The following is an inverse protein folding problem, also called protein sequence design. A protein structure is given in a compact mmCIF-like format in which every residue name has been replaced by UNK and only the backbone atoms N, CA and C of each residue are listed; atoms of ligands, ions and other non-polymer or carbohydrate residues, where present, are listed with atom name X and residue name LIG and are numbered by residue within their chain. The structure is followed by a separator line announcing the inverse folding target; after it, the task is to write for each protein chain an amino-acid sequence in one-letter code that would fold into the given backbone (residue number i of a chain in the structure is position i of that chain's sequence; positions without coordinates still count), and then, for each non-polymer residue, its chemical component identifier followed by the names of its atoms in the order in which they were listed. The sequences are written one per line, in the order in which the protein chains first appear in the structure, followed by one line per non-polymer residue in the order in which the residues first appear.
data_IF_770929639008
#
_entry.id   IF_770929639008
#
_cell.length_a   1.000
_cell.length_b   1.000
_cell.length_c   1.000
_cell.angle_alpha   90.00
_cell.angle_beta   90.00
_cell.angle_gamma   90.00
#
_symmetry.space_group_name_H-M   'P 1'
#
loop_
_entity.id
_entity.type
_entity.pdbx_description
1 polymer ?
#
# COMPACT_ATOMS: atom_id res chain seq x y z
N UNK A 1 1.94 -11.33 18.50
CA UNK A 1 0.82 -10.90 19.69
C UNK A 1 1.18 -9.65 20.25
N UNK A 2 1.48 -8.68 19.77
CA UNK A 2 1.41 -6.84 20.12
C UNK A 2 -0.15 -6.13 19.94
N UNK A 3 -0.26 -6.84 18.13
CA UNK A 3 -1.74 -6.21 17.50
C UNK A 3 -2.48 -6.45 18.18
N UNK A 4 -2.74 -8.16 18.30
CA UNK A 4 -3.80 -8.43 19.15
C UNK A 4 -4.61 -8.15 20.64
N UNK A 5 -3.60 -8.25 20.95
CA UNK A 5 -3.57 -7.34 22.40
C UNK A 5 -3.82 -6.33 22.21
N UNK A 6 -3.50 -5.15 21.41
CA UNK A 6 -3.84 -4.18 21.08
C UNK A 6 -5.24 -3.80 20.79
N UNK A 7 -5.93 -4.66 19.89
CA UNK A 7 -7.26 -4.95 19.42
C UNK A 7 -8.06 -5.22 20.73
N UNK A 8 -7.47 -6.20 21.41
CA UNK A 8 -8.92 -6.85 22.70
C UNK A 8 -8.72 -5.52 23.89
N UNK A 9 -7.34 -4.88 23.76
CA UNK A 9 -7.14 -3.70 25.05
C UNK A 9 -8.54 -2.74 24.32
N UNK A 10 -8.24 -2.28 23.00
CA UNK A 10 -9.16 -1.06 22.42
C UNK A 10 -10.87 -1.55 22.78
N UNK A 11 -11.12 -2.81 22.34
CA UNK A 11 -12.72 -3.24 23.01
C UNK A 11 -12.73 -3.23 24.25
N UNK A 12 -11.96 -3.12 25.13
CA UNK A 12 -12.26 -3.48 26.40
C UNK A 12 -12.57 -2.49 27.07
N UNK A 13 -11.83 -1.45 26.50
CA UNK A 13 -11.59 0.41 26.46
C UNK A 13 -12.80 0.81 25.99
N UNK A 14 -13.36 0.15 25.06
CA UNK A 14 -15.04 1.01 24.33
C UNK A 14 -15.18 -0.05 22.77
N UNK A 15 -15.80 -0.85 23.07
CA UNK A 15 -16.63 -1.31 22.01
C UNK A 15 -16.55 -1.27 20.86
N UNK A 16 -17.06 0.14 20.81
CA UNK A 16 -17.14 0.64 19.80
C UNK A 16 -15.82 1.05 18.75
N UNK A 17 -14.78 1.13 19.25
CA UNK A 17 -13.43 1.19 18.41
C UNK A 17 -13.67 0.15 17.90
N UNK A 18 -13.13 1.27 16.33
CA UNK A 18 -12.50 -0.36 14.96
C UNK A 18 -10.93 0.02 15.03
N UNK A 19 -10.30 -1.30 15.33
CA UNK A 19 -8.86 -1.18 15.27
C UNK A 19 -8.25 -2.18 14.07
N UNK A 20 -7.59 -1.28 12.91
CA UNK A 20 -7.10 -1.94 11.79
C UNK A 20 -5.55 -2.76 11.93
N UNK A 21 -5.37 -3.53 10.73
CA UNK A 21 -3.34 -3.62 10.73
C UNK A 21 -3.29 -2.61 9.77
N UNK A 22 -2.08 -2.77 9.34
CA UNK A 22 -1.39 -2.17 7.73
C UNK A 22 -0.54 -2.66 7.13
N UNK A 23 -1.08 -2.92 6.16
CA UNK A 23 0.01 -4.08 4.75
C UNK A 23 0.52 -2.71 4.03
N UNK A 24 2.09 -2.90 3.61
CA UNK A 24 2.51 -2.65 2.69
C UNK A 24 1.90 -3.24 1.36
N UNK A 25 1.03 -3.10 0.88
CA UNK A 25 0.77 -4.63 -0.16
C UNK A 25 1.57 -4.21 -1.50
N UNK A 26 2.08 -5.27 -2.10
CA UNK A 26 2.15 -5.78 -3.45
C UNK A 26 1.14 -6.34 -4.10
N UNK A 27 0.99 -6.08 -5.44
CA UNK A 27 0.49 -7.01 -6.60
C UNK A 27 1.37 -7.47 -7.14
N UNK A 28 1.87 -8.69 -7.29
CA UNK A 28 2.72 -9.57 -8.03
C UNK A 28 1.51 -9.83 -9.60
N UNK A 29 2.42 -10.37 -10.54
CA UNK A 29 1.97 -10.43 -11.78
C UNK A 29 3.00 -11.76 -12.13
N UNK A 30 3.11 -12.45 -12.59
CA UNK A 30 3.49 -13.73 -13.45
C UNK A 30 4.43 -13.19 -14.55
N UNK A 31 5.88 -13.01 -14.59
CA UNK A 31 6.29 -12.63 -15.99
C UNK A 31 5.84 -13.36 -17.11
N UNK A 32 5.63 -14.31 -17.14
CA UNK A 32 4.68 -15.02 -18.38
C UNK A 32 4.12 -16.18 -18.21
N UNK A 33 2.79 -17.04 -18.84
CA UNK A 33 2.32 -18.34 -18.30
C UNK A 33 2.96 -19.49 -17.97
N UNK A 34 4.20 -19.28 -17.82
CA UNK A 34 4.62 -20.51 -17.58
C UNK A 34 4.03 -20.95 -15.96
N UNK A 35 4.01 -22.12 -15.26
CA UNK A 35 4.16 -23.21 -14.36
C UNK A 35 4.75 -22.39 -12.95
N UNK A 36 6.28 -22.18 -13.55
CA UNK A 36 7.17 -21.92 -12.49
C UNK A 36 7.14 -20.17 -12.47
N UNK A 37 6.98 -19.68 -13.22
CA UNK A 37 6.93 -18.33 -13.02
C UNK A 37 5.18 -17.93 -12.15
N UNK A 38 4.17 -18.63 -12.35
CA UNK A 38 3.08 -18.75 -12.01
C UNK A 38 3.12 -19.26 -10.28
N UNK A 39 3.82 -20.69 -9.87
CA UNK A 39 4.82 -20.99 -9.07
C UNK A 39 5.39 -19.82 -8.06
N UNK A 40 6.23 -19.04 -8.55
CA UNK A 40 6.91 -17.87 -8.03
C UNK A 40 6.18 -16.50 -8.18
N UNK A 41 4.64 -16.32 -8.57
CA UNK A 41 4.14 -14.90 -7.75
C UNK A 41 3.51 -16.00 -7.00
N UNK A 42 2.78 -17.22 -6.94
CA UNK A 42 2.51 -17.51 -5.24
C UNK A 42 3.12 -17.10 -4.18
N UNK A 43 4.27 -17.71 -4.65
CA UNK A 43 5.33 -17.67 -3.24
C UNK A 43 5.41 -16.42 -2.82
N UNK A 44 5.56 -15.16 -3.82
CA UNK A 44 5.75 -14.06 -3.69
C UNK A 44 4.80 -13.35 -3.07
N UNK A 45 3.01 -13.69 -3.21
CA UNK A 45 1.90 -13.09 -2.79
C UNK A 45 2.10 -13.71 -1.40
N UNK A 46 2.01 -15.05 -1.04
CA UNK A 46 2.40 -15.79 0.32
C UNK A 46 3.18 -15.24 1.34
N UNK A 47 4.34 -14.53 1.09
CA UNK A 47 4.93 -14.08 1.65
C UNK A 47 4.63 -12.44 1.96
N UNK A 48 4.04 -11.96 1.02
CA UNK A 48 3.40 -10.64 1.27
C UNK A 48 2.20 -10.60 2.23
N UNK A 49 1.48 -12.16 1.85
CA UNK A 49 0.11 -12.38 3.08
C UNK A 49 0.68 -12.87 4.64
N UNK A 50 2.00 -12.82 4.66
CA UNK A 50 2.13 -13.78 6.39
C UNK A 50 1.31 -12.70 7.20
N UNK A 51 1.79 -11.95 7.24
CA UNK A 51 1.45 -10.73 8.24
C UNK A 51 -0.10 -10.72 8.60
N UNK A 52 -0.68 -10.24 7.29
CA UNK A 52 -2.24 -9.96 7.32
C UNK A 52 -3.21 -11.31 7.32
N UNK A 53 -2.46 -12.36 7.24
CA UNK A 53 -2.98 -13.89 7.60
C UNK A 53 -3.82 -13.80 9.22
N UNK A 54 -2.22 -13.51 9.53
CA UNK A 54 -2.11 -13.95 11.18
C UNK A 54 -3.22 -12.57 12.15
N UNK A 55 -3.01 -11.47 11.94
CA UNK A 55 -3.85 -10.39 12.01
C UNK A 55 -5.31 -10.79 11.38
N UNK A 56 -5.30 -10.68 10.61
CA UNK A 56 -6.97 -10.47 10.06
C UNK A 56 -7.55 -12.39 10.39
N UNK A 57 -6.96 -13.43 10.61
CA UNK A 57 -7.35 -14.91 10.56
C UNK A 57 -7.36 -15.20 12.18
N UNK A 58 -6.45 -14.82 12.74
CA UNK A 58 -5.59 -15.21 13.64
C UNK A 58 -4.73 -16.08 14.28
N UNK A 59 -4.31 -16.54 12.92
CA UNK A 59 -3.76 -17.83 12.60
C UNK A 59 -2.36 -18.30 11.65
N UNK A 60 -1.30 -18.74 12.01
CA UNK A 60 0.44 -18.69 10.88
C UNK A 60 -0.91 -19.32 9.50
N UNK A 61 -0.47 -18.97 8.32
CA UNK A 61 -0.61 -19.39 7.15
C UNK A 61 0.12 -20.96 7.17
N UNK A 62 -0.74 -21.92 6.70
CA UNK A 62 -0.53 -23.26 6.80
C UNK A 62 1.05 -23.38 5.32
N UNK A 63 0.69 -22.48 4.64
CA UNK A 63 1.93 -22.94 3.50
C UNK A 63 3.49 -21.68 4.00
N UNK A 64 3.53 -21.21 5.03
CA UNK A 64 4.80 -21.15 5.93
C UNK A 64 5.54 -21.47 6.70
N UNK A 65 4.77 -22.82 7.08
CA UNK A 65 5.66 -23.98 7.49
C UNK A 65 6.83 -24.49 7.12
N UNK A 66 6.21 -24.89 5.58
CA UNK A 66 7.65 -25.08 4.94
C UNK A 66 8.87 -24.24 5.29
N UNK A 67 7.94 -22.87 4.67
CA UNK A 67 9.35 -21.83 4.29
C UNK A 67 10.32 -21.78 5.68
N UNK A 68 9.48 -21.69 7.18
CA UNK A 68 10.26 -21.43 8.52
C UNK A 68 11.01 -22.83 8.64
N UNK A 69 10.58 -23.99 8.38
CA UNK A 69 11.57 -25.33 8.01
C UNK A 69 12.50 -25.35 7.45
N UNK A 70 12.12 -25.06 6.06
CA UNK A 70 13.57 -24.94 5.31
C UNK A 70 14.94 -23.26 5.41
N UNK A 71 14.42 -22.55 6.40
CA UNK A 71 15.07 -21.30 7.12
C UNK A 71 15.65 -21.54 8.59
N UNK A 72 15.14 -22.94 8.90
CA UNK A 72 15.70 -23.12 10.68
C UNK A 72 15.06 -22.12 11.68
N UNK A 73 13.74 -21.19 10.98
CA UNK A 73 12.32 -20.93 11.60
C UNK A 73 11.92 -21.17 12.67
N UNK A 74 12.29 -21.30 14.06
CA UNK A 74 11.43 -21.59 15.05
C UNK A 74 10.97 -20.35 15.93
N UNK A 75 9.33 -20.32 15.56
CA UNK A 75 8.51 -19.61 16.58
C UNK A 75 8.72 -19.64 17.94
N UNK A 76 9.14 -18.77 18.78
CA UNK A 76 9.03 -19.29 20.60
C UNK A 76 7.69 -19.01 20.68
N UNK A 77 6.02 -19.78 20.22
CA UNK A 77 4.89 -19.65 20.70
C UNK A 77 4.63 -20.37 22.42
N UNK A 78 4.45 -19.57 22.94
CA UNK A 78 3.82 -19.51 24.44
C UNK A 78 2.33 -20.46 24.45
N UNK A 79 2.39 -21.06 25.56
CA UNK A 79 1.01 -21.41 26.00
C UNK A 79 -0.29 -20.13 26.46
N UNK A 80 -1.00 -20.39 25.13
CA UNK A 80 -2.44 -19.13 25.26
C UNK A 80 -2.25 -18.00 24.00
N UNK A 81 -0.90 -18.63 22.96
CA UNK A 81 -0.54 -17.32 21.98
C UNK A 81 -1.27 -17.42 20.86
N UNK A 82 -1.88 -18.34 20.63
CA UNK A 82 -3.19 -18.64 19.57
C UNK A 82 -4.21 -18.33 19.75
N UNK A 83 -4.82 -18.59 20.72
CA UNK A 83 -6.13 -18.65 21.60
C UNK A 83 -6.37 -16.64 21.68
N UNK A 84 -4.86 -16.06 21.74
CA UNK A 84 -5.13 -14.20 22.02
C UNK A 84 -4.80 -14.04 20.29
N UNK A 85 -3.90 -14.68 19.72
CA UNK A 85 -4.01 -14.64 18.07
C UNK A 85 -5.44 -14.59 17.68
N UNK A 86 -6.59 -15.80 17.73
CA UNK A 86 -8.11 -15.57 17.12
C UNK A 86 -9.05 -14.90 17.76
N UNK A 87 -8.54 -14.64 19.01
CA UNK A 87 -9.37 -13.72 19.88
C UNK A 87 -9.29 -12.03 19.29
N UNK A 88 -7.90 -11.46 19.20
CA UNK A 88 -7.62 -10.34 19.08
C UNK A 88 -7.26 -10.17 17.22
N UNK A 89 -8.12 -10.60 16.69
CA UNK A 89 -8.45 -10.03 15.25
C UNK A 89 -8.64 -8.64 14.79
N UNK A 90 -8.40 -8.45 13.64
CA UNK A 90 -8.64 -6.73 13.43
C UNK A 90 -9.82 -7.06 12.92
N UNK A 91 -10.51 -5.27 13.09
CA UNK A 91 -11.98 -5.30 12.58
C UNK A 91 -12.11 -4.95 11.12
N UNK A 92 -11.18 -4.49 10.45
CA UNK A 92 -10.90 -3.99 8.67
C UNK A 92 -9.19 -4.13 8.27
N UNK A 93 -8.88 -4.65 7.14
CA UNK A 93 -7.78 -4.54 6.76
C UNK A 93 -7.14 -2.70 6.34
N UNK A 94 -6.43 -2.60 6.28
CA UNK A 94 -5.71 -1.93 5.50
C UNK A 94 -4.21 -2.01 5.08
N UNK A 95 -4.21 -1.13 3.49
CA UNK A 95 -2.96 -1.56 3.29
C UNK A 95 -2.43 0.40 2.73
N UNK A 96 -1.65 -0.04 2.38
CA UNK A 96 -0.65 1.06 1.09
C UNK A 96 -0.47 0.57 -0.09
N UNK A 97 -0.92 1.45 -1.22
CA UNK A 97 -0.41 0.76 -2.47
C UNK A 97 0.13 2.29 -3.14
N UNK A 98 1.20 1.61 -3.77
CA UNK A 98 2.03 2.81 -5.09
C UNK A 98 2.55 1.86 -5.92
N UNK A 99 2.13 0.30 -6.45
CA UNK A 99 3.17 -0.29 -7.68
C UNK A 99 3.14 -1.81 -7.37
N UNK A 100 2.63 -2.45 -8.38
CA UNK A 100 2.81 -3.35 -9.22
C UNK A 100 4.39 -4.47 -8.98
N UNK A 101 4.60 -5.63 -9.02
CA UNK A 101 6.18 -6.12 -9.33
C UNK A 101 5.58 -7.37 -9.88
N UNK A 102 6.77 -7.72 -11.19
CA UNK A 102 6.93 -8.98 -11.85
C UNK A 102 7.45 -9.34 -10.94
N UNK A 103 6.85 -11.23 -11.02
CA UNK A 103 7.35 -12.25 -10.40
C UNK A 103 8.14 -13.23 -11.60
N UNK A 104 9.46 -13.81 -11.43
CA UNK A 104 9.85 -14.05 -12.80
C UNK A 104 10.76 -15.39 -11.91
N UNK A 105 10.74 -16.60 -12.31
CA UNK A 105 11.55 -17.56 -11.89
C UNK A 105 13.11 -17.90 -12.65
N UNK A 106 13.89 -17.54 -11.73
CA UNK A 106 15.22 -17.37 -12.51
C UNK A 106 16.07 -18.67 -12.54
N UNK A 107 15.19 -19.82 -12.24
CA UNK A 107 16.20 -21.47 -12.57
C UNK A 107 16.99 -22.13 -11.08
N UNK A 108 16.46 -21.09 -9.83
CA UNK A 108 16.94 -21.44 -8.93
C UNK A 108 15.93 -21.87 -7.64
N UNK A 109 15.57 -21.57 -6.34
CA UNK A 109 14.72 -21.27 -5.46
C UNK A 109 13.85 -20.52 -5.72
N UNK A 110 12.57 -20.68 -4.95
CA UNK A 110 11.32 -19.26 -4.86
C UNK A 110 12.27 -18.06 -4.15
N UNK A 111 12.17 -17.43 -4.39
CA UNK A 111 12.98 -15.92 -4.01
C UNK A 111 11.75 -14.99 -3.63
N UNK A 112 11.74 -14.00 -2.71
CA UNK A 112 10.98 -12.90 -2.65
C UNK A 112 11.24 -11.69 -3.55
N UNK A 113 10.61 -11.32 -4.31
CA UNK A 113 10.98 -10.17 -5.33
C UNK A 113 10.14 -9.14 -4.59
N UNK A 114 10.75 -7.97 -4.24
CA UNK A 114 10.56 -6.34 -3.56
C UNK A 114 10.74 -5.47 -4.82
N UNK A 115 9.88 -4.38 -4.59
CA UNK A 115 9.97 -3.24 -5.56
C UNK A 115 11.25 -2.63 -5.69
N UNK A 116 12.05 -2.87 -4.86
CA UNK A 116 13.21 -1.47 -4.19
C UNK A 116 14.26 -2.51 -4.24
N UNK A 117 14.59 -3.39 -5.33
CA UNK A 117 15.71 -4.10 -5.74
C UNK A 117 15.95 -3.68 -6.92
N UNK A 118 17.59 -3.52 -6.94
CA UNK A 118 18.47 -3.43 -8.54
C UNK A 118 17.99 -4.81 -9.39
N UNK A 119 17.60 -4.11 -10.58
CA UNK A 119 17.67 -5.03 -11.82
C UNK A 119 15.97 -6.48 -11.17
N UNK A 120 15.12 -5.29 -10.88
CA UNK A 120 13.57 -5.91 -10.50
C UNK A 120 13.20 -6.29 -11.93
N UNK A 121 12.88 -6.94 -12.70
CA UNK A 121 12.05 -7.03 -13.69
C UNK A 121 10.83 -6.03 -14.17
N UNK A 122 10.73 -5.48 -15.19
CA UNK A 122 9.75 -4.62 -15.64
C UNK A 122 8.83 -4.70 -16.68
N UNK A 123 7.37 -4.64 -16.20
CA UNK A 123 6.25 -4.56 -16.94
C UNK A 123 6.22 -4.06 -17.75
N UNK A 124 6.42 -4.74 -19.22
CA UNK A 124 6.61 -3.74 -20.33
C UNK A 124 4.54 -2.96 -20.56
N UNK A 125 3.88 -3.37 -19.80
CA UNK A 125 2.85 -2.69 -20.11
C UNK A 125 1.96 -1.59 -19.23
N UNK A 126 3.03 -1.21 -18.24
CA UNK A 126 2.87 -0.48 -17.75
C UNK A 126 3.83 1.46 -17.72
N UNK A 127 3.59 2.09 -17.21
CA UNK A 127 4.64 3.53 -17.05
C UNK A 127 5.40 3.06 -15.92
N UNK A 128 6.23 3.91 -15.37
CA UNK A 128 7.11 4.18 -14.28
C UNK A 128 7.43 5.23 -13.81
N UNK A 129 7.55 5.80 -12.82
CA UNK A 129 7.60 7.05 -12.23
C UNK A 129 9.55 6.87 -12.68
N UNK A 130 9.69 8.48 -12.12
CA UNK A 130 11.41 8.59 -11.83
C UNK A 130 11.96 8.01 -11.30
N UNK A 131 11.42 7.25 -9.69
CA UNK A 131 11.87 6.16 -9.34
C UNK A 131 11.72 4.47 -9.37
N UNK A 132 11.52 4.28 -10.84
CA UNK A 132 11.48 3.23 -11.14
C UNK A 132 10.48 2.64 -10.55
N UNK A 133 9.00 3.07 -10.06
CA UNK A 133 7.77 2.58 -9.22
C UNK A 133 6.81 2.51 -10.45
N UNK A 134 6.26 1.03 -10.80
CA UNK A 134 5.63 0.85 -11.74
C UNK A 134 3.69 2.01 -11.63
N UNK A 135 3.41 2.64 -12.50
CA UNK A 135 1.98 3.41 -12.18
C UNK A 135 1.11 2.26 -12.98
N UNK A 136 0.74 1.32 -11.94
CA UNK A 136 -0.11 0.59 -11.94
C UNK A 136 -1.98 0.52 -11.17
N UNK A 137 -2.54 1.28 -12.08
CA UNK A 137 -3.73 1.97 -11.39
C UNK A 137 -4.80 0.59 -10.93
N UNK A 138 -4.85 -0.45 -12.38
CA UNK A 138 -5.31 -1.56 -12.34
C UNK A 138 -5.00 -2.44 -11.36
N UNK A 139 -4.07 -2.69 -10.89
CA UNK A 139 -3.08 -3.07 -9.86
C UNK A 139 -3.91 -2.98 -8.33
N UNK A 140 -4.65 -1.67 -8.12
CA UNK A 140 -5.26 -0.74 -6.66
C UNK A 140 -6.72 -2.05 -6.81
N UNK A 141 -7.40 -2.18 -8.35
CA UNK A 141 -8.38 -3.05 -7.96
C UNK A 141 -8.03 -4.42 -7.78
N UNK A 142 -7.37 -4.90 -8.41
CA UNK A 142 -7.07 -6.05 -8.27
C UNK A 142 -6.39 -6.62 -6.74
N UNK A 143 -5.54 -5.61 -6.20
CA UNK A 143 -5.46 -5.54 -4.41
C UNK A 143 -6.85 -5.81 -3.60
N UNK A 144 -7.63 -4.45 -3.72
CA UNK A 144 -8.51 -4.78 -3.60
C UNK A 144 -9.73 -5.71 -3.17
N UNK A 145 -9.47 -6.60 -4.62
CA UNK A 145 -10.73 -7.54 -4.64
C UNK A 145 -10.41 -8.99 -3.83
N UNK A 146 -8.34 -9.23 -4.24
CA UNK A 146 -8.32 -10.07 -3.82
C UNK A 146 -7.99 -9.80 -2.04
N UNK A 147 -7.78 -9.02 -1.65
CA UNK A 147 -7.75 -8.71 0.04
C UNK A 147 -9.16 -8.77 0.54
N UNK A 148 -10.14 -8.56 -0.21
CA UNK A 148 -11.88 -8.35 0.13
C UNK A 148 -11.95 -9.61 0.11
N UNK A 149 -11.67 -10.54 -1.22
CA UNK A 149 -12.28 -12.11 -1.61
C UNK A 149 -11.56 -12.69 -0.06
N UNK A 150 -10.61 -12.35 -0.01
CA UNK A 150 -9.90 -13.51 1.24
C UNK A 150 -10.04 -13.32 2.48
N UNK A 151 -10.55 -11.98 3.33
CA UNK A 151 -10.62 -11.70 4.70
C UNK A 151 -12.48 -11.08 4.74
N UNK A 152 -12.85 -11.27 3.51
CA UNK A 152 -14.20 -10.62 3.90
C UNK A 152 -14.23 -9.65 4.82
N UNK A 153 -13.02 -8.69 5.18
CA UNK A 153 -13.17 -7.49 6.24
C UNK A 153 -13.31 -6.16 5.11
N UNK A 154 -13.73 -5.03 5.69
CA UNK A 154 -13.99 -3.81 5.57
C UNK A 154 -12.71 -3.40 4.80
N UNK A 155 -12.45 -2.63 4.10
CA UNK A 155 -10.95 -2.18 3.51
C UNK A 155 -10.86 -0.50 4.00
N UNK A 156 -9.77 0.17 4.25
CA UNK A 156 -9.18 1.01 4.38
C UNK A 156 -8.05 1.36 3.66
N UNK A 157 -8.19 2.02 2.88
CA UNK A 157 -6.75 2.36 1.87
C UNK A 157 -5.65 3.78 2.69
N UNK A 158 -4.90 3.10 2.94
CA UNK A 158 -4.66 4.32 4.31
C UNK A 158 -2.92 4.89 3.78
N UNK A 159 -2.54 4.69 2.53
CA UNK A 159 -1.92 5.31 1.89
C UNK A 159 -1.69 4.95 0.24
N UNK A 160 -1.66 6.20 -0.52
CA UNK A 160 -1.69 5.67 -2.08
C UNK A 160 -1.07 7.39 -2.48
N UNK A 161 -0.08 7.52 -3.27
CA UNK A 161 0.67 8.96 -3.43
C UNK A 161 1.74 8.87 -4.57
N UNK A 162 1.84 10.03 -4.99
CA UNK A 162 2.86 9.98 -6.45
C UNK A 162 4.20 10.98 -6.01
N UNK A 163 5.10 10.63 -5.66
CA UNK A 163 6.59 11.25 -5.33
C UNK A 163 6.87 11.88 -6.71
N UNK A 164 7.29 13.24 -6.95
CA UNK A 164 7.78 14.06 -8.00
C UNK A 164 8.83 14.89 -7.53
N UNK A 165 9.52 15.50 -8.30
CA UNK A 165 10.01 16.78 -8.35
C UNK A 165 8.96 17.94 -8.49
N UNK A 166 8.79 18.44 -7.82
CA UNK A 166 7.59 20.04 -7.79
C UNK A 166 8.60 21.43 -8.24
N UNK A 167 7.96 21.81 -9.33
CA UNK A 167 8.46 23.31 -9.46
C UNK A 167 7.63 24.45 -8.74
N UNK A 168 8.01 25.12 -8.23
CA UNK A 168 7.48 26.44 -8.26
C UNK A 168 7.59 27.87 -9.48
N UNK A 169 6.18 27.93 -10.18
CA UNK A 169 6.28 28.58 -11.31
C UNK A 169 6.28 29.89 -11.30
N UNK A 170 6.18 30.93 -12.07
CA UNK A 170 6.42 32.29 -12.39
C UNK A 170 4.99 32.95 -11.91
N UNK A 171 3.69 32.22 -11.58
CA UNK A 171 2.83 32.83 -11.11
C UNK A 171 3.01 32.57 -9.03
N UNK A 172 4.02 31.87 -8.50
CA UNK A 172 3.93 31.24 -7.51
C UNK A 172 3.20 30.24 -6.81
N UNK A 173 2.27 29.35 -8.05
CA UNK A 173 1.61 27.83 -8.06
C UNK A 173 2.81 26.72 -7.95
N UNK A 174 2.60 25.62 -7.86
CA UNK A 174 3.13 24.71 -8.28
C UNK A 174 1.83 23.55 -9.39
N UNK A 175 2.18 24.04 -10.75
CA UNK A 175 1.09 23.05 -11.55
C UNK A 175 1.30 21.63 -11.50
N UNK A 176 0.67 20.44 -10.49
CA UNK A 176 1.28 19.31 -10.64
C UNK A 176 0.44 18.40 -10.98
N UNK A 177 -0.27 18.53 -12.18
CA UNK A 177 -1.07 17.46 -13.32
C UNK A 177 -1.22 16.34 -13.06
N UNK A 178 0.79 15.74 -12.82
CA UNK A 178 0.92 14.57 -12.90
C UNK A 178 0.22 13.70 -11.50
N UNK A 179 0.30 14.48 -10.67
CA UNK A 179 0.12 13.99 -9.50
C UNK A 179 -1.40 13.60 -9.26
N UNK A 180 -2.10 14.60 -9.94
CA UNK A 180 -3.61 14.42 -10.34
C UNK A 180 -4.20 13.66 -11.36
N UNK A 181 -3.47 13.29 -11.87
CA UNK A 181 -3.82 12.27 -13.18
C UNK A 181 -3.26 10.97 -12.20
N UNK A 182 -2.90 10.77 -11.54
CA UNK A 182 -1.86 9.60 -10.66
C UNK A 182 -3.11 9.11 -9.74
N UNK A 183 -3.60 9.97 -9.06
CA UNK A 183 -4.89 9.64 -7.66
C UNK A 183 -5.90 9.59 -8.59
N UNK A 184 -6.58 10.23 -9.92
CA UNK A 184 -7.43 10.10 -10.62
C UNK A 184 -7.81 8.26 -10.92
N UNK A 185 -6.39 8.15 -11.48
CA UNK A 185 -6.34 6.96 -12.06
C UNK A 185 -6.95 6.11 -11.05
N UNK A 186 -5.86 6.37 -9.93
CA UNK A 186 -5.89 5.26 -8.76
C UNK A 186 -7.83 5.36 -8.27
N UNK A 187 -8.45 6.61 -8.01
CA UNK A 187 -9.36 6.30 -7.41
C UNK A 187 -10.74 5.76 -8.33
N UNK A 188 -10.29 6.18 -9.62
CA UNK A 188 -11.44 5.56 -10.87
C UNK A 188 -11.13 3.92 -10.60
N UNK A 189 -9.84 3.36 -10.00
CA UNK A 189 -10.45 1.95 -9.63
C UNK A 189 -10.84 1.42 -8.49
N UNK A 190 -10.38 2.19 -7.64
CA UNK A 190 -11.33 2.35 -6.07
C UNK A 190 -12.95 2.01 -6.70
N UNK A 191 -13.03 3.45 -6.99
CA UNK A 191 -14.89 3.37 -7.83
C UNK A 191 -15.12 1.97 -8.34
N UNK A 192 -14.23 1.24 -9.27
CA UNK A 192 -14.87 0.06 -9.96
C UNK A 192 -14.24 -0.90 -9.17
N UNK A 193 -13.45 -1.03 -8.09
CA UNK A 193 -13.53 -1.72 -6.70
C UNK A 193 -15.21 -2.33 -6.13
N UNK A 194 -15.50 -1.07 -5.58
CA UNK A 194 -16.75 -0.83 -5.11
C UNK A 194 -17.65 -1.46 -5.89
N UNK A 195 -18.13 -0.84 -6.90
CA UNK A 195 -18.97 -1.91 -7.67
C UNK A 195 -18.76 -3.16 -8.15
N UNK A 196 -17.70 -4.12 -8.32
CA UNK A 196 -17.42 -5.18 -7.77
C UNK A 196 -17.95 -5.78 -6.66
N UNK A 197 -17.95 -4.70 -5.81
CA UNK A 197 -18.64 -5.34 -4.18
C UNK A 197 -17.65 -5.26 -3.27
N UNK A 198 -16.32 -4.60 -3.19
CA UNK A 198 -15.87 -4.54 -2.29
C UNK A 198 -15.95 -3.38 -1.76
N UNK A 199 -16.34 -3.55 0.07
CA UNK A 199 -16.29 -2.67 0.84
C UNK A 199 -15.51 -1.70 1.27
N UNK A 200 -14.98 -0.60 0.64
CA UNK A 200 -14.19 0.34 1.02
C UNK A 200 -14.53 1.36 1.86
N UNK A 201 -14.07 1.71 2.83
CA UNK A 201 -14.38 2.82 3.40
C UNK A 201 -14.27 4.06 4.19
N UNK A 202 -12.75 4.09 3.13
CA UNK A 202 -11.86 5.00 3.57
C UNK A 202 -10.60 4.68 2.47
N UNK A 203 -10.44 6.14 1.71
CA UNK A 203 -9.26 6.41 1.22
C UNK A 203 -8.07 7.70 1.54
N UNK A 204 -6.82 7.41 2.09
CA UNK A 204 -5.86 8.52 2.32
C UNK A 204 -5.05 8.83 1.60
N UNK A 205 -4.56 9.81 0.86
CA UNK A 205 -3.72 10.24 -0.20
C UNK A 205 -2.30 10.48 0.71
N UNK A 206 -1.61 9.78 0.35
CA UNK A 206 -0.31 10.17 1.01
C UNK A 206 0.60 11.31 -0.30
N UNK A 207 0.36 12.51 0.81
CA UNK A 207 0.32 13.16 1.80
C UNK A 207 -0.27 14.75 1.53
N UNK A 208 -1.01 14.79 2.84
CA UNK A 208 -1.36 16.04 2.65
C UNK A 208 -0.44 17.10 2.37
N UNK A 209 0.66 17.17 3.18
CA UNK A 209 1.54 18.12 2.97
C UNK A 209 2.83 17.65 3.00
N UNK A 210 3.68 18.27 2.06
CA UNK A 210 5.11 17.81 1.71
C UNK A 210 6.00 17.44 2.95
N UNK A 211 6.55 16.27 3.23
CA UNK A 211 7.41 16.11 4.36
C UNK A 211 8.67 15.38 3.65
N UNK A 212 9.54 15.37 4.77
CA UNK A 212 11.06 14.19 4.37
C UNK A 212 10.57 12.68 3.86
N UNK A 213 11.08 12.56 2.79
CA UNK A 213 10.47 11.03 1.73
C UNK A 213 11.15 10.07 2.96
N UNK A 214 10.63 8.94 3.21
CA UNK A 214 10.87 7.61 3.86
C UNK A 214 11.90 7.48 3.22
N UNK A 215 11.86 7.31 1.86
CA UNK A 215 12.65 6.44 0.87
C UNK A 215 14.13 6.52 0.82
N UNK A 216 14.19 8.16 0.23
CA UNK A 216 15.11 8.72 0.04
C UNK A 216 15.90 9.85 0.86
N UNK A 217 14.82 10.15 1.89
CA UNK A 217 15.12 11.28 3.23
C UNK A 217 15.47 12.54 2.49
N UNK A 218 15.02 12.36 1.59
CA UNK A 218 14.56 14.05 0.83
C UNK A 218 13.65 14.51 1.14
N UNK A 219 13.55 15.94 0.90
CA UNK A 219 12.54 16.88 0.85
C UNK A 219 12.18 17.03 -0.59
N UNK A 220 12.95 17.22 -1.36
CA UNK A 220 12.77 17.24 -2.80
C UNK A 220 12.18 16.37 -3.83
N UNK A 221 11.86 15.25 -3.10
CA UNK A 221 10.75 14.17 -3.39
C UNK A 221 9.45 14.23 -2.98
N UNK A 222 8.84 15.55 -3.28
CA UNK A 222 7.55 15.40 -2.83
C UNK A 222 6.37 15.10 -3.33
N UNK A 223 5.15 15.00 -2.08
CA UNK A 223 4.22 14.26 -2.15
C UNK A 223 2.70 15.23 -1.83
N UNK A 224 3.47 16.10 -1.25
CA UNK A 224 2.16 16.65 -0.91
C UNK A 224 1.17 17.23 -1.57
N UNK A 225 -0.11 17.37 -1.14
CA UNK A 225 -1.02 18.54 -1.66
C UNK A 225 -0.64 19.68 -1.36
N UNK A 226 -0.29 20.28 -0.33
CA UNK A 226 0.05 21.27 0.16
C UNK A 226 1.95 21.72 0.29
N UNK A 227 2.64 22.42 -0.52
CA UNK A 227 3.43 23.11 -1.17
C UNK A 227 4.14 23.30 0.16
N UNK A 228 5.66 23.13 0.36
CA UNK A 228 6.65 23.79 1.78
C UNK A 228 7.59 24.08 0.89
N UNK A 229 7.96 25.73 0.80
CA UNK A 229 9.31 26.23 0.95
C UNK A 229 10.37 25.30 2.05
N UNK A 230 11.24 23.91 1.70
CA UNK A 230 12.13 23.65 2.45
C UNK A 230 12.75 22.85 1.39
N UNK A 231 14.11 22.97 1.39
CA UNK A 231 14.84 22.10 0.51
C UNK A 231 15.55 20.66 1.67
N UNK A 232 16.43 20.14 0.89
CA UNK A 232 17.09 18.96 1.14
C UNK A 232 17.92 19.02 2.46
N UNK A 233 18.78 20.40 2.42
CA UNK A 233 19.47 21.20 3.85
C UNK A 233 19.06 21.86 4.54
N UNK A 234 17.57 21.52 4.83
CA UNK A 234 16.57 22.42 5.72
C UNK A 234 16.74 24.00 5.51
N UNK A 235 17.13 24.59 4.66
CA UNK A 235 16.71 25.85 4.23
C UNK A 235 15.70 26.01 3.50
N UNK A 236 14.91 27.04 4.05
CA UNK A 236 13.35 27.65 3.52
C UNK A 236 12.72 28.50 4.42
N UNK A 237 11.43 29.35 3.78
CA UNK A 237 10.95 30.33 4.82
C UNK A 237 10.22 28.95 5.92
N UNK A 238 9.88 27.78 4.94
CA UNK A 238 8.76 27.11 6.13
C UNK A 238 7.43 27.43 5.26
N UNK A 239 6.99 28.68 4.24
CA UNK A 239 5.45 29.03 3.95
C UNK A 239 5.08 27.73 3.11
N UNK A 240 3.55 27.71 3.44
CA UNK A 240 2.62 26.34 2.79
C UNK A 240 1.95 27.27 2.07
N UNK A 241 1.95 26.49 0.65
CA UNK A 241 1.08 26.74 -0.40
C UNK A 241 0.67 25.83 -1.21
N UNK A 242 -0.69 26.06 -1.02
CA UNK A 242 -1.93 25.25 -1.88
C UNK A 242 -1.47 24.99 -3.06
N UNK A 243 -1.05 23.54 -3.95
CA UNK A 243 -0.78 22.96 -5.22
C UNK A 243 -2.23 23.04 -5.78
N UNK A 244 -2.09 22.19 -7.34
CA UNK A 244 -3.25 22.31 -8.00
C UNK A 244 -3.76 21.47 -7.53
N UNK A 245 -3.05 20.32 -7.44
CA UNK A 245 -3.90 19.08 -6.85
C UNK A 245 -4.38 19.02 -5.26
N UNK A 246 -4.33 20.31 -4.68
CA UNK A 246 -5.26 20.29 -3.43
C UNK A 246 -6.63 20.76 -3.92
N UNK A 247 -6.30 22.18 -5.02
CA UNK A 247 -8.17 22.59 -5.04
C UNK A 247 -8.65 21.42 -5.60
N UNK A 248 -8.54 20.24 -6.92
CA UNK A 248 -8.55 18.97 -7.05
C UNK A 248 -9.22 17.99 -5.96
N UNK A 249 -8.18 17.77 -5.07
CA UNK A 249 -9.23 17.04 -4.14
C UNK A 249 -9.98 17.95 -3.28
N UNK A 250 -10.03 19.12 -3.16
CA UNK A 250 -11.26 19.44 -2.47
C UNK A 250 -12.72 19.13 -3.77
N UNK A 251 -12.65 19.52 -4.50
CA UNK A 251 -13.40 19.07 -5.68
C UNK A 251 -14.15 17.52 -5.28
N UNK A 252 -12.77 16.87 -5.60
CA UNK A 252 -13.62 15.31 -5.51
C UNK A 252 -13.67 14.75 -4.02
N UNK A 253 -13.67 15.56 -2.82
CA UNK A 253 -14.15 15.30 -1.68
C UNK A 253 -15.56 16.04 -1.59
N UNK A 254 -15.50 17.18 -1.97
CA UNK A 254 -16.83 17.88 -1.81
C UNK A 254 -17.84 17.31 -3.10
N UNK A 255 -17.62 16.58 -4.12
CA UNK A 255 -18.34 15.97 -4.78
C UNK A 255 -18.83 14.29 -4.45
N UNK A 256 -18.15 13.82 -3.54
CA UNK A 256 -17.88 12.41 -3.08
C UNK A 256 -17.70 11.49 -4.44
N UNK A 257 -16.59 12.01 -4.85
CA UNK A 257 -15.52 11.18 -6.08
C UNK A 257 -16.54 11.36 -7.33
N UNK A 258 -17.58 12.03 -7.60
CA UNK A 258 -18.26 12.14 -8.70
C UNK A 258 -17.47 13.25 -9.84
N UNK A 259 -16.62 14.02 -9.44
CA UNK A 259 -15.81 14.63 -10.18
C UNK A 259 -14.37 14.08 -9.67
N UNK A 260 -14.06 13.35 -10.78
CA UNK A 260 -12.58 13.23 -10.56
C UNK A 260 -12.04 13.56 -11.75
#
# INVERSE_FOLDING_TARGET
MTTERCVLAAHEIDETLQVGNMQSKQVYYPKTCSPQDNLQQLFDTGMDLLFPDVQCKGEYPYYMKRFFEQNNVVLPMQEGDEEVLKKGTVDFMSFSYYSSIVSGYNGDSLKLHTSNLMGAEKNNYVEYSAWDWAIDPIGMRIALNHMYDRYHLPIFISECGFGAYDQVEADGMVHDDYRIDFLQKQLTQVKEAIRDGVEVFGFTAWCPINLVSQTTSEFSKRYGFVYVDLDDYGNGTYERTPKKSFYWYKKVIASNGEEL
#
